data_IF_278778151191
#
_entry.id   IF_278778151191
#
_cell.length_a   1.000
_cell.length_b   1.000
_cell.length_c   1.000
_cell.angle_alpha   90.00
_cell.angle_beta   90.00
_cell.angle_gamma   90.00
#
_symmetry.space_group_name_H-M   'P 1'
#
loop_
_entity.id
_entity.type
_entity.pdbx_description
1 polymer ?
#
# COMPACT_ATOMS: atom_id res chain seq x y z
N UNK A 1 -2.16 9.08 26.95
CA UNK A 1 -1.92 9.55 25.62
C UNK A 1 -3.54 8.94 24.75
N UNK A 2 -4.52 9.30 24.12
CA UNK A 2 -5.33 8.92 23.66
C UNK A 2 -4.77 8.64 21.96
N UNK A 3 -3.65 7.48 21.59
CA UNK A 3 -3.81 7.37 20.30
C UNK A 3 -4.07 6.85 19.12
N UNK A 4 -5.38 6.55 19.40
CA UNK A 4 -6.62 5.56 18.74
C UNK A 4 -6.92 7.02 17.42
N UNK A 5 -7.22 8.13 17.57
CA UNK A 5 -7.25 9.31 16.60
C UNK A 5 -5.94 9.21 15.47
N UNK A 6 -4.67 8.88 15.92
CA UNK A 6 -4.12 8.84 15.06
C UNK A 6 -3.45 7.51 14.48
N UNK A 7 -3.95 6.49 14.70
CA UNK A 7 -3.94 5.13 14.38
C UNK A 7 -4.99 4.86 13.29
N UNK A 8 -6.09 5.94 13.25
CA UNK A 8 -7.04 5.76 12.65
C UNK A 8 -6.96 6.39 11.28
N UNK A 9 -6.09 7.66 11.27
CA UNK A 9 -5.43 8.58 10.61
C UNK A 9 -4.89 7.74 9.34
N UNK A 10 -3.41 7.31 10.23
CA UNK A 10 -2.44 6.49 9.60
C UNK A 10 -3.16 5.21 9.02
N UNK A 11 -4.38 4.43 9.61
CA UNK A 11 -4.57 3.38 8.71
C UNK A 11 -5.60 4.22 7.88
N UNK A 12 -6.20 5.40 7.45
CA UNK A 12 -6.64 5.50 6.22
C UNK A 12 -5.76 6.00 5.28
N UNK A 13 -4.79 6.69 5.46
CA UNK A 13 -3.64 6.72 4.41
C UNK A 13 -2.71 5.78 4.20
N UNK A 14 -2.82 4.76 4.81
CA UNK A 14 -1.65 3.24 4.45
C UNK A 14 -3.08 2.81 3.31
N UNK A 15 -4.08 2.85 3.28
CA UNK A 15 -5.43 2.34 2.13
C UNK A 15 -5.36 2.80 1.06
N UNK A 16 -5.45 4.42 1.17
CA UNK A 16 -4.98 5.96 0.06
C UNK A 16 -4.24 5.35 -1.23
N UNK A 17 -3.13 5.24 -0.44
CA UNK A 17 -1.72 4.95 -0.97
C UNK A 17 -1.67 3.48 -1.39
N UNK A 18 -2.09 2.53 -1.01
CA UNK A 18 -2.22 0.85 -1.35
C UNK A 18 -3.01 1.23 -2.85
N UNK A 19 -4.88 1.69 -2.52
CA UNK A 19 -4.95 2.23 -4.12
C UNK A 19 -4.49 2.50 -5.15
N UNK A 20 -3.98 3.76 -4.63
CA UNK A 20 -3.24 4.59 -5.49
C UNK A 20 -1.86 3.70 -6.49
N UNK A 21 -1.13 3.21 -5.49
CA UNK A 21 -0.36 2.08 -6.05
C UNK A 21 -0.63 0.81 -7.13
N UNK A 22 -2.16 0.07 -6.46
CA UNK A 22 -2.85 -0.35 -7.69
C UNK A 22 -3.25 0.08 -8.77
N UNK A 23 -3.78 1.56 -8.56
CA UNK A 23 -4.68 2.11 -10.21
C UNK A 23 -3.15 2.39 -11.20
N UNK A 24 -2.04 2.91 -10.28
CA UNK A 24 -0.63 3.36 -11.15
C UNK A 24 0.10 2.26 -11.60
N UNK A 25 -0.61 0.82 -11.25
CA UNK A 25 0.22 -0.22 -11.22
C UNK A 25 -0.56 -0.85 -12.76
N UNK A 26 -1.79 -1.45 -12.56
CA UNK A 26 -2.65 -1.70 -13.05
C UNK A 26 -2.85 -0.89 -14.52
N UNK A 27 -2.81 0.71 -15.16
CA UNK A 27 -3.16 1.10 -16.02
C UNK A 27 -2.39 2.59 -15.57
N UNK A 28 -0.67 2.25 -15.96
CA UNK A 28 0.06 3.27 -16.38
C UNK A 28 0.02 4.04 -17.70
N UNK A 29 -0.85 5.21 -17.45
CA UNK A 29 -1.72 6.16 -18.71
C UNK A 29 0.07 6.92 -19.49
N UNK A 30 1.22 6.41 -19.78
CA UNK A 30 2.11 7.31 -19.94
C UNK A 30 2.05 6.23 -21.71
N UNK A 31 2.14 7.05 -22.72
CA UNK A 31 2.29 6.53 -24.28
C UNK A 31 3.97 6.56 -24.50
N UNK A 32 4.61 6.28 -23.50
CA UNK A 32 6.39 5.94 -23.68
C UNK A 32 6.09 4.92 -22.58
N UNK A 33 5.33 4.02 -21.77
CA UNK A 33 5.52 2.60 -21.48
C UNK A 33 5.80 1.41 -22.56
N UNK A 34 6.93 1.40 -22.45
CA UNK A 34 7.24 -0.23 -23.37
C UNK A 34 7.01 -1.16 -22.94
N UNK A 35 6.45 -1.98 -23.03
CA UNK A 35 6.44 -3.67 -22.29
C UNK A 35 6.91 -3.92 -21.48
N UNK A 36 8.26 -3.63 -21.15
CA UNK A 36 9.15 -4.42 -20.68
C UNK A 36 9.10 -3.45 -18.90
N UNK A 37 8.94 -2.47 -19.31
CA UNK A 37 8.99 -0.84 -17.98
C UNK A 37 7.62 -1.33 -17.76
N UNK A 38 6.35 -1.50 -18.69
CA UNK A 38 5.09 -2.10 -18.06
C UNK A 38 4.95 -3.50 -17.22
N UNK A 39 5.89 -4.56 -17.30
CA UNK A 39 6.13 -5.56 -16.60
C UNK A 39 6.67 -5.23 -15.23
N UNK A 40 7.78 -4.57 -15.00
CA UNK A 40 8.53 -4.04 -13.66
C UNK A 40 7.55 -3.13 -13.04
N UNK A 41 7.12 -2.29 -13.92
CA UNK A 41 5.89 -1.48 -12.54
C UNK A 41 5.06 -2.52 -12.30
N UNK A 42 4.20 -3.48 -12.85
CA UNK A 42 3.46 -4.36 -12.39
C UNK A 42 4.00 -4.96 -10.95
N UNK A 43 5.19 -5.74 -11.36
CA UNK A 43 6.06 -6.14 -10.37
C UNK A 43 6.22 -5.38 -9.05
N UNK A 44 6.91 -4.24 -9.45
CA UNK A 44 7.00 -3.27 -7.95
C UNK A 44 5.92 -3.13 -7.57
N UNK A 45 4.81 -2.80 -8.04
CA UNK A 45 3.64 -2.52 -7.29
C UNK A 45 2.90 -3.87 -6.74
N UNK A 46 2.99 -5.25 -7.32
CA UNK A 46 2.85 -6.22 -6.63
C UNK A 46 4.13 -6.56 -5.31
N UNK A 47 5.35 -6.00 -5.54
CA UNK A 47 6.51 -6.11 -4.48
C UNK A 47 5.78 -5.16 -3.19
N UNK A 48 5.34 -3.75 -3.22
CA UNK A 48 4.67 -3.25 -2.64
C UNK A 48 3.76 -3.43 -2.05
N UNK A 49 2.23 -3.79 -2.80
CA UNK A 49 1.24 -4.50 -2.09
C UNK A 49 1.47 -5.81 -1.22
N UNK A 50 2.61 -6.62 -1.46
CA UNK A 50 3.05 -8.16 -0.63
C UNK A 50 4.15 -7.62 0.75
N UNK A 51 4.44 -6.56 0.40
CA UNK A 51 5.71 -5.75 1.76
C UNK A 51 4.31 -5.14 2.47
N UNK A 52 3.50 -4.19 2.01
CA UNK A 52 2.79 -3.48 2.65
C UNK A 52 1.73 -4.01 3.40
N UNK A 53 0.81 -4.56 2.72
CA UNK A 53 -0.13 -5.52 3.51
C UNK A 53 -0.16 -6.37 4.69
N UNK A 54 1.03 -7.16 4.69
CA UNK A 54 1.50 -7.91 5.68
C UNK A 54 2.12 -6.50 6.70
N UNK A 55 2.83 -5.68 6.43
CA UNK A 55 3.22 -4.67 7.98
C UNK A 55 2.35 -3.63 8.27
N UNK A 56 1.23 -3.96 7.91
CA UNK A 56 -0.34 -3.22 8.02
C UNK A 56 -1.13 -4.28 9.22
N UNK A 57 -1.23 -5.37 9.22
CA UNK A 57 -1.88 -6.48 9.40
C UNK A 57 -0.84 -6.68 10.65
N UNK A 58 0.20 -6.74 10.78
CA UNK A 58 1.35 -7.00 11.99
C UNK A 58 1.30 -5.99 12.75
N UNK A 59 1.13 -4.75 12.47
CA UNK A 59 0.96 -3.21 13.15
C UNK A 59 -0.84 -3.16 13.73
N UNK A 60 -2.03 -3.43 13.19
CA UNK A 60 -2.57 -3.90 13.64
C UNK A 60 -2.94 -4.89 14.39
N UNK A 61 -2.38 -6.06 14.49
CA UNK A 61 -2.69 -7.02 15.33
C UNK A 61 -1.53 -6.46 16.81
N UNK A 62 -0.55 -6.29 16.82
CA UNK A 62 0.30 -5.80 17.57
C UNK A 62 -0.31 -4.80 18.32
N UNK A 63 -1.20 -3.74 18.06
CA UNK A 63 -2.03 -2.72 19.04
C UNK A 63 -3.04 -3.58 19.56
N UNK A 64 -3.21 -4.30 18.33
CA UNK A 64 -4.82 -5.21 19.17
C UNK A 64 -4.59 -6.40 20.87
N UNK A 65 -3.55 -6.64 20.26
CA UNK A 65 -2.75 -7.58 21.31
C UNK A 65 -1.87 -6.76 22.83
N UNK A 66 -1.81 -5.80 22.61
CA UNK A 66 -0.76 -4.94 23.46
C UNK A 66 -1.48 -4.03 24.04
N UNK A 67 -2.89 -3.55 23.36
CA UNK A 67 -3.86 -2.32 24.01
C UNK A 67 -4.85 -3.68 24.90
#
# INVERSE_FOLDING_TARGET
MNYLPLIIISALICIAALIATIYIGMNPNDKNYTKSTKQRMYILSGIYVVTFVPAIIFTLLYFYYKG
#
